data_IF_058518406501
#
_entry.id   IF_058518406501
#
_cell.length_a   1.000
_cell.length_b   1.000
_cell.length_c   1.000
_cell.angle_alpha   90.00
_cell.angle_beta   90.00
_cell.angle_gamma   90.00
#
_symmetry.space_group_name_H-M   'P 1'
#
loop_
_entity.id
_entity.type
_entity.pdbx_description
1 polymer ?
#
# COMPACT_ATOMS: atom_id res chain seq x y z
N UNK A 1 28.99 -22.34 66.37
CA UNK A 1 29.38 -23.69 65.19
C UNK A 1 28.90 -23.97 63.82
N UNK A 2 28.73 -23.28 62.73
CA UNK A 2 29.68 -23.78 62.00
C UNK A 2 29.59 -24.37 60.82
N UNK A 3 28.95 -24.63 59.65
CA UNK A 3 29.43 -24.93 58.21
C UNK A 3 28.43 -24.25 57.55
N UNK A 4 28.61 -23.21 56.78
CA UNK A 4 29.57 -22.89 55.56
C UNK A 4 29.27 -23.76 54.23
N UNK A 5 28.58 -22.87 52.99
CA UNK A 5 29.05 -22.97 51.90
C UNK A 5 28.98 -23.85 50.95
N UNK A 6 27.81 -23.62 49.91
CA UNK A 6 28.04 -23.59 48.51
C UNK A 6 26.87 -23.19 47.57
N UNK A 7 27.19 -21.78 47.08
CA UNK A 7 27.33 -21.63 45.56
C UNK A 7 26.98 -22.09 44.65
N UNK A 8 25.79 -21.37 43.97
CA UNK A 8 25.68 -20.71 42.35
C UNK A 8 25.09 -19.80 42.44
N UNK A 9 25.22 -18.55 42.36
CA UNK A 9 24.87 -17.76 41.55
C UNK A 9 24.39 -17.31 39.80
N UNK A 10 23.37 -17.81 39.66
CA UNK A 10 23.15 -17.63 37.67
C UNK A 10 22.80 -16.29 37.83
N UNK A 11 23.57 -15.27 37.60
CA UNK A 11 23.07 -13.90 36.88
C UNK A 11 22.90 -14.57 35.88
N UNK A 12 21.60 -14.34 35.47
CA UNK A 12 20.81 -14.45 34.04
C UNK A 12 20.96 -12.94 33.54
N UNK A 13 22.14 -12.36 33.05
CA UNK A 13 22.05 -11.35 32.31
C UNK A 13 20.94 -11.17 31.28
N UNK A 14 19.77 -10.63 31.88
CA UNK A 14 18.76 -10.05 30.74
C UNK A 14 19.50 -8.92 29.60
N UNK A 15 19.66 -9.09 28.74
CA UNK A 15 20.36 -8.38 28.03
C UNK A 15 19.08 -7.73 27.56
N UNK A 16 18.62 -6.51 27.91
CA UNK A 16 17.71 -5.40 27.08
C UNK A 16 18.07 -5.26 25.97
N UNK A 17 17.30 -6.02 24.91
CA UNK A 17 17.43 -5.77 23.60
C UNK A 17 16.45 -4.26 23.49
N UNK A 18 17.14 -2.63 23.72
CA UNK A 18 16.70 -1.47 23.21
C UNK A 18 16.73 -2.09 21.93
N UNK A 19 15.11 -2.23 21.35
CA UNK A 19 14.76 -1.47 20.02
C UNK A 19 14.88 0.14 20.18
N UNK A 20 16.01 0.12 19.79
CA UNK A 20 16.21 1.49 18.99
C UNK A 20 14.61 2.16 18.30
N UNK A 21 13.85 2.42 19.09
CA UNK A 21 12.62 3.24 18.67
C UNK A 21 12.99 4.38 17.48
N UNK A 22 13.00 4.89 16.62
CA UNK A 22 12.60 5.42 15.80
C UNK A 22 12.33 6.60 16.42
N UNK A 23 13.13 7.85 17.10
CA UNK A 23 12.57 8.75 17.52
C UNK A 23 11.75 9.76 16.73
N UNK A 24 10.85 10.43 16.72
CA UNK A 24 10.42 11.50 15.64
C UNK A 24 11.26 12.40 15.22
N UNK A 25 12.83 12.68 15.71
CA UNK A 25 13.33 13.65 15.15
C UNK A 25 13.95 13.11 13.87
N UNK A 26 14.27 13.68 12.86
CA UNK A 26 15.13 13.36 11.88
C UNK A 26 14.62 13.65 10.24
N UNK A 27 15.10 13.10 9.24
CA UNK A 27 15.14 13.23 8.24
C UNK A 27 14.67 12.51 7.77
N UNK A 28 13.06 12.83 6.80
CA UNK A 28 11.91 11.76 6.08
C UNK A 28 11.90 12.04 4.70
N UNK A 29 11.63 11.17 3.66
CA UNK A 29 11.25 11.51 2.28
C UNK A 29 9.96 10.50 2.26
N UNK A 30 8.95 11.57 1.30
CA UNK A 30 7.36 10.97 1.48
C UNK A 30 7.87 9.94 0.19
N UNK A 31 6.58 8.71 0.56
CA UNK A 31 6.66 7.92 0.12
C UNK A 31 4.71 7.64 -0.96
N UNK A 32 4.95 6.61 -1.56
CA UNK A 32 2.93 6.78 -2.21
C UNK A 32 2.66 8.23 -2.72
N UNK A 33 1.76 8.36 -2.05
CA UNK A 33 0.76 9.68 -2.16
C UNK A 33 1.72 11.17 -1.64
N UNK A 34 3.07 10.59 -0.67
CA UNK A 34 3.67 11.86 -0.66
C UNK A 34 5.62 12.05 -1.32
N UNK A 35 4.90 11.07 -2.56
CA UNK A 35 6.27 10.69 -3.38
C UNK A 35 6.52 12.52 -3.79
N UNK A 36 8.31 12.62 -3.34
CA UNK A 36 8.67 14.16 -3.70
C UNK A 36 8.81 15.01 -2.80
N UNK A 37 7.94 14.79 -1.93
CA UNK A 37 7.54 15.51 -0.26
C UNK A 37 8.79 15.24 0.65
N UNK A 38 9.00 16.13 1.66
CA UNK A 38 10.41 16.18 2.23
C UNK A 38 10.15 16.36 3.95
N UNK A 39 10.64 15.89 4.83
CA UNK A 39 9.80 16.31 6.50
C UNK A 39 10.92 16.40 7.11
N UNK A 40 11.52 17.58 7.64
CA UNK A 40 12.78 17.32 9.18
C UNK A 40 12.21 17.77 10.08
N UNK A 41 12.91 17.18 11.23
CA UNK A 41 12.16 17.46 12.39
C UNK A 41 13.88 17.47 13.38
N UNK A 42 13.89 18.39 14.25
CA UNK A 42 14.58 18.04 15.35
C UNK A 42 13.73 18.66 16.57
N UNK A 43 14.26 17.77 17.79
CA UNK A 43 14.33 18.33 18.98
C UNK A 43 14.17 19.72 19.35
N UNK A 44 13.48 20.31 19.88
CA UNK A 44 13.27 21.61 20.97
C UNK A 44 12.28 22.07 21.71
N UNK A 45 13.38 21.67 23.18
CA UNK A 45 13.20 21.28 24.59
C UNK A 45 12.13 20.22 24.85
N UNK A 46 10.89 20.48 24.99
CA UNK A 46 9.21 19.32 25.17
C UNK A 46 9.03 19.61 23.66
N UNK A 47 9.12 19.95 22.56
CA UNK A 47 8.73 19.70 21.45
C UNK A 47 9.30 19.30 20.02
N UNK A 48 9.02 19.50 18.59
CA UNK A 48 9.66 19.41 18.22
C UNK A 48 9.98 21.03 17.13
N UNK A 49 10.67 21.09 16.28
CA UNK A 49 11.01 22.07 15.55
C UNK A 49 11.76 21.66 13.51
N UNK A 50 11.47 21.80 12.52
CA UNK A 50 10.84 21.53 11.63
C UNK A 50 11.03 22.27 10.44
N UNK A 51 11.23 21.79 9.29
CA UNK A 51 10.55 21.91 7.76
C UNK A 51 9.88 20.57 6.95
N UNK A 52 8.48 21.39 6.09
CA UNK A 52 8.08 20.03 5.65
C UNK A 52 8.33 20.57 4.16
N UNK A 53 8.28 20.04 3.03
CA UNK A 53 8.18 20.60 1.84
C UNK A 53 6.97 19.41 1.19
N UNK A 54 5.93 20.50 0.84
CA UNK A 54 4.35 19.59 0.18
C UNK A 54 4.72 19.74 -1.13
N UNK A 55 3.13 19.00 -1.31
CA UNK A 55 3.45 18.82 -3.41
C UNK A 55 3.42 19.86 -4.28
N UNK A 56 3.62 21.31 -3.58
CA UNK A 56 3.93 22.73 -4.09
C UNK A 56 5.55 22.65 -3.93
N UNK A 57 6.16 22.24 -3.63
CA UNK A 57 7.81 22.36 -3.57
C UNK A 57 8.17 23.09 -2.48
N UNK A 58 7.22 24.22 -2.25
CA UNK A 58 7.67 25.14 -0.88
C UNK A 58 7.65 24.11 0.04
N UNK A 59 8.88 25.15 0.72
CA UNK A 59 9.48 24.20 1.89
C UNK A 59 8.84 25.23 3.47
N UNK A 60 8.14 25.08 4.27
CA UNK A 60 7.54 25.56 4.84
C UNK A 60 8.57 25.25 6.83
N UNK A 61 8.42 26.16 7.33
CA UNK A 61 9.10 25.93 8.79
C UNK A 61 7.50 25.41 9.57
N UNK A 62 7.96 24.42 10.90
CA UNK A 62 6.93 24.36 11.79
C UNK A 62 7.82 24.21 13.36
N UNK A 63 6.82 24.61 13.97
CA UNK A 63 7.05 24.33 15.73
C UNK A 63 5.59 23.47 16.30
N UNK A 64 5.98 21.95 16.12
CA UNK A 64 5.02 21.30 16.87
C UNK A 64 5.36 20.78 18.30
N UNK A 65 3.86 20.68 18.84
CA UNK A 65 3.86 20.19 20.33
C UNK A 65 3.94 19.02 19.97
N UNK A 66 4.08 17.88 21.45
CA UNK A 66 4.68 16.27 21.34
C UNK A 66 3.76 16.15 22.27
N UNK A 67 3.41 14.65 22.00
CA UNK A 67 2.20 14.67 23.06
C UNK A 67 2.07 13.16 22.71
N UNK A 68 3.09 12.84 23.72
CA UNK A 68 3.45 10.93 23.70
C UNK A 68 4.45 10.62 22.98
N UNK A 69 3.89 9.77 21.79
CA UNK A 69 4.83 9.43 20.95
C UNK A 69 4.32 10.26 19.64
N UNK A 70 3.52 11.06 19.62
CA UNK A 70 2.78 11.76 18.35
C UNK A 70 3.02 13.64 18.78
N UNK A 71 3.09 14.05 17.41
CA UNK A 71 3.51 15.84 17.54
C UNK A 71 2.41 16.77 16.64
N UNK A 72 2.25 17.61 16.68
CA UNK A 72 1.19 18.70 16.18
C UNK A 72 1.64 19.75 16.28
N UNK A 73 1.23 19.86 14.79
CA UNK A 73 1.94 21.69 14.06
C UNK A 73 0.57 22.51 13.61
N UNK A 74 1.05 23.88 13.07
CA UNK A 74 -0.02 24.54 12.17
C UNK A 74 1.37 25.09 11.50
N UNK A 75 0.51 25.22 10.23
CA UNK A 75 1.43 25.75 9.02
C UNK A 75 0.79 26.43 8.18
N UNK A 76 1.55 27.84 7.50
CA UNK A 76 0.56 28.48 6.82
C UNK A 76 0.75 28.59 5.31
N UNK A 77 0.24 28.07 4.23
CA UNK A 77 -0.07 28.37 3.11
C UNK A 77 -0.33 28.77 1.91
N UNK A 78 0.00 29.28 0.48
CA UNK A 78 -0.55 29.99 -0.21
C UNK A 78 -2.09 29.60 -0.32
N UNK A 79 -2.78 28.70 -0.15
CA UNK A 79 -4.43 28.39 -0.24
C UNK A 79 -5.27 28.04 1.29
N UNK A 80 -4.52 28.62 2.80
CA UNK A 80 -4.76 29.09 3.73
C UNK A 80 -3.96 27.65 4.69
N UNK A 81 -4.00 27.99 5.74
CA UNK A 81 -3.72 27.07 7.06
C UNK A 81 -3.82 25.83 7.06
N UNK A 82 -2.78 24.61 7.58
CA UNK A 82 -3.10 23.40 7.61
C UNK A 82 -2.42 23.05 8.92
N UNK A 83 -3.42 22.26 9.75
CA UNK A 83 -2.82 21.30 10.88
C UNK A 83 -2.42 20.11 10.19
N UNK A 84 -0.95 20.07 11.32
CA UNK A 84 -0.20 18.51 10.66
C UNK A 84 -0.66 17.90 12.24
N UNK A 85 -0.37 16.09 11.91
CA UNK A 85 -0.33 15.28 12.88
C UNK A 85 0.58 14.70 12.65
N UNK A 86 1.76 14.05 13.40
CA UNK A 86 3.33 13.28 13.14
C UNK A 86 3.15 12.42 14.14
N UNK A 87 2.58 11.11 13.49
CA UNK A 87 2.51 10.04 14.00
C UNK A 87 3.82 8.78 13.49
N UNK A 88 4.67 8.15 14.70
CA UNK A 88 5.21 7.53 14.67
C UNK A 88 5.02 6.08 13.73
N UNK A 89 5.89 5.48 12.88
CA UNK A 89 5.70 4.14 12.57
C UNK A 89 6.93 3.52 12.31
N UNK A 90 6.59 2.19 12.14
CA UNK A 90 8.12 1.12 12.34
C UNK A 90 9.26 1.69 11.60
N UNK A 91 9.07 2.03 10.42
CA UNK A 91 10.13 2.61 9.80
C UNK A 91 10.28 3.80 9.21
N UNK A 92 9.58 4.95 9.67
CA UNK A 92 8.89 6.53 9.26
C UNK A 92 7.86 7.23 10.42
N UNK A 93 7.57 8.11 9.50
CA UNK A 93 6.62 9.14 10.37
C UNK A 93 4.84 8.86 9.30
N UNK A 94 3.86 8.76 9.50
CA UNK A 94 2.80 9.09 8.88
C UNK A 94 2.52 11.08 9.19
N UNK A 95 2.17 11.77 8.41
CA UNK A 95 1.72 12.82 8.90
C UNK A 95 0.49 12.80 7.86
N UNK A 96 -0.50 13.16 9.04
CA UNK A 96 -2.01 13.28 8.57
C UNK A 96 -1.69 15.29 9.02
N UNK A 97 -2.72 15.53 7.20
CA UNK A 97 -2.82 16.95 7.31
C UNK A 97 -3.85 17.67 7.21
N UNK A 98 -4.88 18.28 7.88
CA UNK A 98 -6.01 19.11 8.05
C UNK A 98 -5.77 20.02 8.17
N UNK A 99 -6.78 20.61 6.51
CA UNK A 99 -6.88 22.09 5.81
C UNK A 99 -7.70 22.62 7.17
N UNK A 100 -7.78 24.04 7.52
CA UNK A 100 -8.86 25.01 8.28
C UNK A 100 -9.93 25.17 6.99
N UNK A 101 -11.02 25.56 7.70
CA UNK A 101 -11.71 26.26 6.55
C UNK A 101 -11.30 27.72 7.42
N UNK A 102 -12.85 28.88 6.27
CA UNK A 102 -12.46 30.30 6.40
C UNK A 102 -12.63 30.77 7.70
N UNK A 103 -13.41 29.40 8.81
CA UNK A 103 -14.07 30.09 10.27
C UNK A 103 -12.88 29.62 11.07
N UNK A 104 -11.78 29.06 10.72
CA UNK A 104 -10.74 28.34 11.57
C UNK A 104 -11.19 27.29 12.02
N UNK A 105 -12.15 26.60 11.47
CA UNK A 105 -12.30 24.96 12.34
C UNK A 105 -11.37 23.92 10.95
N UNK A 106 -11.63 22.96 12.12
CA UNK A 106 -10.46 22.14 10.92
C UNK A 106 -11.41 20.88 9.97
N UNK A 107 -11.25 20.64 8.73
CA UNK A 107 -12.08 20.18 7.55
C UNK A 107 -11.57 18.61 7.87
N UNK A 108 -11.94 18.07 9.06
CA UNK A 108 -11.65 16.21 8.69
C UNK A 108 -12.00 15.63 7.94
N UNK A 109 -13.26 16.04 7.01
CA UNK A 109 -13.67 15.23 5.82
C UNK A 109 -12.96 15.47 4.16
N UNK A 110 -11.54 16.01 4.76
CA UNK A 110 -10.60 16.33 3.67
C UNK A 110 -9.44 16.12 4.40
N UNK A 111 -8.72 15.40 5.45
CA UNK A 111 -7.78 15.13 6.13
C UNK A 111 -7.59 13.94 4.95
N UNK A 112 -6.02 14.45 4.85
CA UNK A 112 -4.96 13.20 4.12
C UNK A 112 -3.89 12.73 4.99
N UNK A 113 -3.44 11.17 5.06
CA UNK A 113 -2.44 10.74 5.53
C UNK A 113 -1.49 10.33 4.45
N UNK A 114 -0.42 10.96 4.87
CA UNK A 114 0.77 10.91 4.30
C UNK A 114 1.59 9.76 4.65
N UNK A 115 2.29 9.20 4.05
CA UNK A 115 3.76 8.31 4.88
C UNK A 115 5.47 8.84 4.22
N UNK A 116 5.70 8.46 5.13
CA UNK A 116 7.03 8.97 5.08
C UNK A 116 8.07 8.59 5.85
N UNK A 117 9.07 7.83 4.48
CA UNK A 117 10.11 7.01 5.68
C UNK A 117 11.57 7.72 5.82
N UNK A 118 12.15 7.24 6.64
CA UNK A 118 13.34 7.97 7.17
C UNK A 118 14.41 7.99 6.38
N UNK A 119 15.18 8.84 5.80
CA UNK A 119 16.31 9.19 4.90
C UNK A 119 17.35 8.41 5.53
N UNK A 120 18.13 7.22 4.16
CA UNK A 120 18.81 6.70 4.86
C UNK A 120 18.54 5.17 4.97
N UNK A 121 17.33 4.94 5.37
CA UNK A 121 16.29 3.64 5.12
C UNK A 121 16.03 2.88 3.78
N UNK A 122 16.96 1.98 3.70
CA UNK A 122 16.52 1.17 2.05
C UNK A 122 15.00 0.58 2.07
N UNK A 123 14.40 1.26 1.15
CA UNK A 123 12.69 0.51 1.07
C UNK A 123 13.10 -0.71 0.01
N UNK A 124 12.65 -1.55 0.25
CA UNK A 124 12.88 -3.03 -0.78
C UNK A 124 12.33 -2.56 -2.37
N UNK A 125 13.30 -3.07 -2.97
CA UNK A 125 13.27 -2.51 -4.58
C UNK A 125 11.64 -2.78 -5.20
N UNK A 126 11.37 -1.82 -5.72
CA UNK A 126 10.41 -1.38 -6.58
C UNK A 126 10.07 -3.09 -6.99
N UNK A 127 8.87 -3.33 -7.63
CA UNK A 127 9.11 -5.09 -8.38
C UNK A 127 9.02 -4.62 -9.72
N UNK A 128 9.58 -5.92 -10.04
CA UNK A 128 10.00 -5.49 -11.73
C UNK A 128 9.16 -5.07 -12.50
N UNK A 129 9.45 -4.17 -13.22
CA UNK A 129 8.36 -2.99 -14.05
C UNK A 129 7.07 -2.45 -13.20
N UNK A 130 7.50 -2.17 -12.11
CA UNK A 130 6.54 -1.21 -11.23
C UNK A 130 6.68 0.44 -12.51
N UNK A 131 5.47 0.95 -12.16
CA UNK A 131 5.29 2.18 -12.79
C UNK A 131 4.18 2.56 -11.82
N UNK A 132 4.29 4.48 -11.73
CA UNK A 132 3.99 5.21 -10.98
C UNK A 132 2.41 5.20 -11.25
N UNK A 133 1.67 5.46 -10.04
CA UNK A 133 0.55 6.02 -10.39
C UNK A 133 -0.16 6.42 -11.85
N UNK A 134 -0.81 6.36 -13.29
CA UNK A 134 -1.23 7.52 -13.96
C UNK A 134 -2.24 7.97 -13.69
N UNK A 135 -1.96 9.32 -13.46
CA UNK A 135 -2.75 10.79 -13.50
C UNK A 135 -4.01 10.92 -14.26
N UNK A 136 -4.00 10.44 -15.30
CA UNK A 136 -5.22 10.39 -16.35
C UNK A 136 -5.49 9.32 -17.08
N UNK A 137 -6.60 8.93 -17.51
CA UNK A 137 -6.96 7.39 -18.16
C UNK A 137 -5.39 6.83 -19.25
N UNK A 138 -5.24 6.20 -19.50
CA UNK A 138 -4.03 5.41 -20.07
C UNK A 138 -4.81 4.71 -21.69
N UNK A 139 -4.26 4.48 -22.96
CA UNK A 139 -4.80 4.37 -23.56
C UNK A 139 -3.92 2.56 -23.80
N UNK A 140 -2.71 2.41 -23.18
CA UNK A 140 -2.10 1.03 -23.50
C UNK A 140 -1.11 0.97 -22.12
N UNK A 141 -1.30 0.14 -21.29
CA UNK A 141 -0.27 -0.80 -20.96
C UNK A 141 0.31 -1.90 -20.57
N UNK A 142 1.54 -2.21 -20.09
CA UNK A 142 1.52 -3.63 -20.28
C UNK A 142 1.32 -4.58 -19.17
N UNK A 143 0.45 -5.47 -19.50
CA UNK A 143 0.02 -6.21 -18.29
C UNK A 143 0.95 -6.71 -16.77
N UNK A 144 1.77 -6.86 -17.35
CA UNK A 144 2.91 -7.27 -16.19
C UNK A 144 2.94 -5.96 -15.45
N UNK A 145 3.56 -5.07 -16.02
CA UNK A 145 3.80 -3.44 -15.32
C UNK A 145 2.27 -3.04 -14.42
N UNK A 146 1.45 -3.43 -15.52
CA UNK A 146 -0.20 -3.01 -14.42
C UNK A 146 -0.03 -4.55 -13.18
N UNK A 147 0.07 -5.46 -13.32
CA UNK A 147 -0.29 -6.49 -12.32
C UNK A 147 0.85 -5.91 -11.15
N UNK A 148 1.89 -5.49 -11.44
CA UNK A 148 2.98 -5.65 -10.50
C UNK A 148 2.54 -3.99 -9.38
N UNK A 149 1.98 -3.35 -10.58
CA UNK A 149 2.05 -1.92 -9.94
C UNK A 149 0.56 -1.28 -9.14
N UNK A 150 -0.28 -1.86 -9.30
CA UNK A 150 -2.16 -1.78 -9.29
C UNK A 150 -2.26 -1.78 -7.38
N UNK A 151 -1.18 -2.50 -6.61
CA UNK A 151 -1.49 -2.40 -5.34
C UNK A 151 -1.06 -0.96 -4.96
N UNK A 152 -0.47 -0.50 -5.25
CA UNK A 152 0.27 0.59 -4.58
C UNK A 152 -0.80 2.00 -5.39
N UNK A 153 -1.06 1.84 -6.60
CA UNK A 153 -1.99 3.12 -6.64
C UNK A 153 -3.43 3.14 -5.80
N UNK A 154 -3.73 4.63 -6.00
CA UNK A 154 -4.99 5.06 -6.18
C UNK A 154 -6.11 4.17 -6.59
N UNK A 155 -7.24 3.94 -6.59
CA UNK A 155 -8.35 3.35 -6.77
C UNK A 155 -8.59 4.12 -8.13
N UNK A 156 -8.30 5.20 -8.61
CA UNK A 156 -8.94 5.72 -9.83
C UNK A 156 -8.08 5.37 -10.85
N UNK A 157 -6.62 5.54 -10.18
CA UNK A 157 -5.14 5.61 -11.09
C UNK A 157 -4.71 3.69 -11.48
N UNK A 158 -5.84 2.94 -10.55
CA UNK A 158 -5.88 1.32 -11.05
C UNK A 158 -7.05 1.19 -12.03
N UNK A 159 -8.09 1.82 -12.10
CA UNK A 159 -9.47 2.21 -12.87
C UNK A 159 -9.13 2.06 -13.88
N UNK A 160 -8.12 3.37 -14.27
CA UNK A 160 -7.15 3.92 -15.64
C UNK A 160 -6.37 3.06 -15.95
N UNK A 161 -5.61 2.52 -15.03
CA UNK A 161 -4.43 1.35 -15.64
C UNK A 161 -4.92 -0.28 -16.12
N UNK A 162 -6.49 -0.78 -15.33
CA UNK A 162 -7.20 -1.36 -15.93
C UNK A 162 -7.65 -1.36 -17.10
N UNK A 163 -7.73 -0.19 -17.83
CA UNK A 163 -8.64 0.16 -19.08
C UNK A 163 -7.30 0.14 -20.20
N UNK A 164 -6.07 0.57 -19.61
CA UNK A 164 -5.37 0.58 -20.73
C UNK A 164 -4.85 -1.13 -21.04
N UNK A 165 -5.15 -1.75 -20.17
CA UNK A 165 -4.26 -3.43 -20.27
C UNK A 165 -5.23 -3.88 -21.48
N UNK A 166 -4.61 -4.74 -22.38
CA UNK A 166 -5.43 -4.94 -23.43
C UNK A 166 -5.89 -5.98 -23.36
N UNK A 167 -7.18 -5.95 -23.95
CA UNK A 167 -8.45 -7.49 -23.48
C UNK A 167 -8.05 -8.40 -23.69
N UNK A 168 -6.94 -8.70 -24.46
CA UNK A 168 -6.51 -10.39 -24.42
C UNK A 168 -6.15 -10.59 -22.84
N UNK A 169 -5.69 -9.59 -22.54
CA UNK A 169 -4.46 -10.27 -21.15
C UNK A 169 -5.38 -9.85 -20.19
N UNK A 170 -6.54 -8.68 -19.96
CA UNK A 170 -7.61 -8.66 -18.96
C UNK A 170 -7.77 -9.84 -19.09
N UNK A 171 -8.95 -10.84 -19.93
CA UNK A 171 -9.44 -11.99 -20.47
C UNK A 171 -8.39 -13.25 -19.05
N UNK A 172 -6.96 -12.99 -19.48
CA UNK A 172 -5.96 -13.76 -19.20
C UNK A 172 -6.05 -13.66 -17.03
N UNK A 173 -5.87 -12.28 -17.00
CA UNK A 173 -6.08 -11.73 -15.61
C UNK A 173 -7.39 -11.82 -15.03
N UNK A 174 -8.63 -12.46 -15.48
CA UNK A 174 -9.52 -12.75 -14.86
C UNK A 174 -9.82 -14.52 -14.98
N UNK A 175 -8.34 -15.22 -15.06
CA UNK A 175 -8.68 -16.10 -14.89
C UNK A 175 -7.99 -16.88 -13.56
N UNK A 176 -7.37 -15.54 -13.20
CA UNK A 176 -6.64 -15.93 -11.86
C UNK A 176 -7.58 -15.30 -10.47
N UNK A 177 -8.65 -15.95 -9.98
CA UNK A 177 -9.58 -15.53 -8.94
C UNK A 177 -9.30 -14.57 -7.91
N UNK A 178 -7.98 -15.06 -7.58
CA UNK A 178 -7.41 -14.22 -5.72
C UNK A 178 -6.90 -12.97 -6.21
N UNK A 179 -6.43 -12.65 -7.71
CA UNK A 179 -5.81 -11.19 -8.52
C UNK A 179 -7.01 -10.84 -8.50
N UNK A 180 -7.51 -11.53 -9.63
CA UNK A 180 -9.26 -10.28 -9.46
C UNK A 180 -9.90 -10.07 -8.42
N UNK A 181 -10.09 -10.75 -7.37
CA UNK A 181 -11.00 -10.35 -6.48
C UNK A 181 -10.08 -9.10 -5.53
N UNK A 182 -8.84 -8.92 -5.29
CA UNK A 182 -7.80 -8.19 -5.04
C UNK A 182 -7.93 -6.78 -6.53
N UNK A 183 -7.93 -6.81 -7.68
CA UNK A 183 -8.29 -5.90 -8.66
C UNK A 183 -9.91 -4.98 -8.33
N UNK A 184 -10.55 -6.40 -8.25
CA UNK A 184 -11.86 -5.80 -8.06
C UNK A 184 -12.50 -4.52 -6.66
N UNK A 185 -11.40 -5.04 -5.40
CA UNK A 185 -11.44 -4.56 -4.29
C UNK A 185 -10.83 -3.20 -4.37
N UNK A 186 -9.82 -2.98 -5.24
CA UNK A 186 -9.26 -1.68 -5.51
C UNK A 186 -10.04 -1.27 -6.66
N UNK A 187 -10.54 -1.64 -7.69
CA UNK A 187 -11.77 -0.48 -9.11
C UNK A 187 -13.14 -0.21 -7.91
N UNK A 188 -13.48 -1.24 -6.72
CA UNK A 188 -14.55 -0.65 -6.47
C UNK A 188 -14.60 0.73 -5.13
N UNK A 189 -13.27 1.04 -4.89
CA UNK A 189 -13.08 2.35 -4.19
C UNK A 189 -13.05 3.49 -5.29
N UNK A 190 -12.35 3.35 -6.64
CA UNK A 190 -12.72 4.43 -7.22
C UNK A 190 -14.15 5.32 -7.13
N UNK A 191 -13.47 6.79 -7.02
CA UNK A 191 -15.13 7.70 -7.11
C UNK A 191 -15.09 7.60 -7.86
N UNK A 192 -15.47 7.06 -9.07
CA UNK A 192 -15.79 7.05 -10.39
C UNK A 192 -15.95 5.70 -10.96
N UNK A 193 -17.03 5.33 -11.50
CA UNK A 193 -17.38 4.13 -12.05
C UNK A 193 -16.40 3.91 -13.71
N UNK A 194 -15.58 3.19 -14.03
CA UNK A 194 -15.10 3.42 -15.31
C UNK A 194 -16.29 2.40 -15.97
N UNK A 195 -16.05 1.80 -16.96
CA UNK A 195 -16.38 1.33 -17.87
C UNK A 195 -15.68 0.07 -17.78
N UNK A 196 -14.57 0.08 -17.52
CA UNK A 196 -13.40 -1.04 -17.65
C UNK A 196 -13.84 -1.96 -15.85
N UNK A 197 -14.95 -0.96 -15.24
CA UNK A 197 -15.28 -1.74 -14.08
C UNK A 197 -16.40 -3.20 -14.17
N UNK A 198 -16.94 -2.70 -14.72
CA UNK A 198 -18.58 -4.03 -15.81
C UNK A 198 -18.08 -4.56 -16.37
N UNK A 199 -16.57 -4.42 -16.72
CA UNK A 199 -15.79 -5.55 -17.59
C UNK A 199 -15.00 -6.34 -16.91
N UNK A 200 -14.38 -5.55 -15.83
CA UNK A 200 -13.81 -6.97 -14.15
C UNK A 200 -15.22 -7.38 -13.41
N UNK A 201 -15.82 -7.03 -13.68
CA UNK A 201 -17.43 -7.43 -12.54
C UNK A 201 -17.78 -8.83 -13.49
N UNK A 202 -18.16 -8.78 -14.42
CA UNK A 202 -18.61 -9.44 -15.13
C UNK A 202 -17.95 -10.87 -15.48
N UNK A 203 -19.06 -12.21 -15.35
CA UNK A 203 -18.70 -13.57 -15.31
C UNK A 203 -18.23 -13.71 -13.49
N UNK A 204 -18.08 -12.63 -12.62
CA UNK A 204 -17.19 -13.00 -11.16
C UNK A 204 -18.10 -13.40 -10.49
N UNK A 205 -19.66 -12.89 -10.32
CA UNK A 205 -20.42 -13.80 -9.70
C UNK A 205 -20.00 -12.69 -8.51
N UNK A 206 -19.87 -11.54 -8.31
CA UNK A 206 -20.10 -10.50 -7.12
C UNK A 206 -20.70 -9.21 -7.84
N UNK A 207 -20.95 -8.36 -6.85
CA UNK A 207 -21.20 -6.94 -6.39
C UNK A 207 -19.90 -6.04 -5.82
N UNK A 208 -19.20 -4.91 -6.49
CA UNK A 208 -19.21 -3.91 -5.73
C UNK A 208 -18.90 -3.92 -4.35
N UNK A 209 -20.25 -4.06 -3.76
CA UNK A 209 -20.71 -4.12 -2.17
C UNK A 209 -19.88 -5.00 -1.20
N UNK A 210 -20.72 -6.56 -2.50
CA UNK A 210 -19.69 -7.55 -1.89
C UNK A 210 -18.70 -7.96 -1.77
N UNK A 211 -17.53 -7.51 -2.89
CA UNK A 211 -16.25 -7.38 -2.22
C UNK A 211 -15.48 -6.83 -1.47
N UNK A 212 -16.49 -5.08 -1.60
CA UNK A 212 -15.72 -4.37 -0.33
C UNK A 212 -16.08 -5.00 0.93
N UNK A 213 -17.35 -5.42 1.36
CA UNK A 213 -17.89 -5.89 2.69
C UNK A 213 -16.84 -7.55 2.94
N UNK A 214 -17.28 -8.19 1.97
CA UNK A 214 -16.52 -9.58 2.32
C UNK A 214 -14.66 -9.11 2.55
N UNK A 215 -14.24 -7.88 1.87
CA UNK A 215 -12.72 -8.01 2.45
C UNK A 215 -12.61 -7.03 3.79
N UNK A 216 -13.49 -6.26 4.15
CA UNK A 216 -13.59 -5.98 5.51
C UNK A 216 -13.97 -6.98 6.57
N UNK A 217 -14.44 -7.80 6.42
CA UNK A 217 -15.09 -9.28 7.03
C UNK A 217 -13.54 -9.70 7.43
N UNK A 218 -12.48 -9.75 6.15
CA UNK A 218 -11.75 -10.65 6.38
C UNK A 218 -10.51 -9.47 7.73
N UNK A 219 -10.58 -8.03 7.37
CA UNK A 219 -9.68 -7.47 8.02
C UNK A 219 -10.28 -7.62 9.66
N UNK A 220 -11.68 -7.64 10.18
CA UNK A 220 -12.00 -7.75 11.81
C UNK A 220 -11.65 -9.47 11.69
N UNK A 221 -11.58 -10.12 11.10
CA UNK A 221 -11.64 -11.53 11.54
C UNK A 221 -10.13 -12.08 11.46
N UNK A 222 -9.01 -11.11 11.00
CA UNK A 222 -7.40 -11.60 10.92
C UNK A 222 -7.40 -12.38 9.96
N UNK A 223 -8.36 -12.80 9.02
CA UNK A 223 -8.01 -13.40 7.84
C UNK A 223 -7.68 -12.58 6.51
N UNK A 224 -7.26 -11.42 6.77
CA UNK A 224 -6.61 -10.28 6.08
C UNK A 224 -5.22 -10.75 5.45
N UNK A 225 -4.48 -10.79 5.91
CA UNK A 225 -2.80 -11.21 5.91
C UNK A 225 -2.90 -12.38 4.92
N UNK A 226 -3.92 -13.80 5.41
CA UNK A 226 -3.85 -14.94 4.76
C UNK A 226 -4.09 -14.70 3.05
N UNK A 227 -5.56 -13.71 2.86
CA UNK A 227 -5.71 -13.88 1.73
C UNK A 227 -4.58 -12.70 0.87
N UNK A 228 -4.02 -11.77 1.49
CA UNK A 228 -2.82 -11.26 0.56
C UNK A 228 -1.76 -12.25 0.48
N UNK A 229 -1.55 -12.53 1.25
CA UNK A 229 -0.41 -13.97 1.14
C UNK A 229 -0.42 -14.84 -0.02
N UNK A 230 -1.77 -15.15 -0.34
CA UNK A 230 -2.54 -16.11 -1.34
C UNK A 230 -2.49 -15.22 -2.58
N UNK A 231 -2.93 -13.92 -2.61
CA UNK A 231 -2.97 -13.10 -3.73
C UNK A 231 -1.95 -13.25 -4.21
N UNK A 232 -0.67 -12.72 -3.22
CA UNK A 232 0.89 -12.68 -3.60
C UNK A 232 1.50 -14.17 -4.39
N UNK A 233 0.97 -15.40 -4.07
CA UNK A 233 1.68 -16.33 -4.65
C UNK A 233 0.96 -16.66 -6.23
N UNK A 234 -0.54 -16.00 -5.77
CA UNK A 234 -1.09 -16.45 -7.13
C UNK A 234 -0.25 -15.34 -8.24
N UNK A 235 0.16 -14.23 -7.57
CA UNK A 235 0.43 -13.43 -8.79
C UNK A 235 1.90 -13.78 -9.23
N UNK A 236 2.89 -14.65 -8.59
CA UNK A 236 3.91 -14.85 -9.24
C UNK A 236 3.71 -15.84 -10.63
N UNK A 237 2.64 -16.37 -10.31
CA UNK A 237 2.22 -17.65 -11.32
C UNK A 237 2.08 -16.45 -12.32
N UNK A 238 0.64 -15.84 -12.57
CA UNK A 238 0.02 -14.83 -13.36
C UNK A 238 1.20 -13.93 -14.06
N UNK A 239 2.31 -13.51 -13.41
CA UNK A 239 3.28 -12.79 -13.95
C UNK A 239 4.12 -13.41 -15.11
N UNK A 240 4.68 -15.17 -15.08
CA UNK A 240 4.95 -15.71 -15.29
C UNK A 240 3.96 -16.08 -16.68
N UNK A 241 2.76 -16.23 -16.78
CA UNK A 241 1.74 -16.71 -17.58
C UNK A 241 1.80 -14.87 -18.61
N UNK A 242 1.96 -14.28 -18.34
CA UNK A 242 1.73 -12.74 -19.07
C UNK A 242 3.01 -12.29 -19.71
N UNK A 243 3.99 -13.11 -19.04
CA UNK A 243 5.36 -13.16 -19.33
C UNK A 243 5.65 -14.36 -20.86
N UNK A 244 4.86 -14.99 -20.87
CA UNK A 244 4.98 -15.81 -22.03
C UNK A 244 4.05 -15.31 -23.00
N UNK A 245 2.86 -15.27 -22.32
CA UNK A 245 1.78 -14.82 -23.42
C UNK A 245 2.16 -13.85 -24.30
N UNK A 246 3.31 -12.89 -24.23
CA UNK A 246 3.54 -11.87 -24.99
C UNK A 246 4.65 -12.46 -26.20
N UNK A 247 5.03 -13.44 -26.33
CA UNK A 247 6.08 -13.93 -27.17
C UNK A 247 6.02 -15.46 -26.94
N UNK A 248 4.89 -15.64 -28.15
CA UNK A 248 5.25 -17.03 -28.24
C UNK A 248 5.98 -18.02 -28.80
N UNK A 249 6.64 -17.48 -30.05
CA UNK A 249 8.12 -17.95 -30.22
C UNK A 249 9.12 -18.57 -29.44
N UNK A 250 9.62 -18.44 -27.94
CA UNK A 250 10.28 -18.30 -27.83
C UNK A 250 9.72 -19.91 -26.95
N UNK A 251 10.16 -20.73 -27.13
CA UNK A 251 10.33 -22.23 -26.91
C UNK A 251 11.04 -22.28 -25.35
N UNK A 252 10.45 -21.71 -24.28
CA UNK A 252 10.89 -22.43 -22.56
C UNK A 252 10.72 -22.89 -22.04
N UNK A 253 10.69 -23.94 -21.18
CA UNK A 253 10.33 -24.86 -20.65
C UNK A 253 8.98 -24.20 -19.58
N UNK A 254 9.34 -23.45 -18.94
CA UNK A 254 8.78 -22.27 -17.99
C UNK A 254 7.26 -21.82 -18.54
N UNK A 255 6.72 -21.76 -20.45
CA UNK A 255 6.20 -21.36 -20.98
C UNK A 255 5.38 -22.29 -21.24
N UNK A 256 5.80 -23.51 -21.06
CA UNK A 256 4.97 -24.78 -21.62
C UNK A 256 4.00 -25.37 -20.13
N UNK A 257 5.06 -24.98 -18.56
CA UNK A 257 4.17 -24.85 -17.48
C UNK A 257 3.33 -23.59 -17.31
N UNK A 258 3.01 -23.00 -17.94
CA UNK A 258 2.95 -21.38 -17.81
C UNK A 258 1.04 -21.46 -18.32
N UNK A 259 1.19 -22.46 -19.58
CA UNK A 259 0.21 -22.42 -20.56
C UNK A 259 -0.54 -23.66 -20.34
N UNK A 260 0.13 -24.67 -19.28
CA UNK A 260 -0.55 -25.88 -18.91
C UNK A 260 -1.78 -25.32 -17.52
N UNK A 261 -0.96 -24.27 -16.82
CA UNK A 261 -1.41 -23.93 -16.12
C UNK A 261 -2.88 -22.67 -16.29
N UNK A 262 -2.57 -21.89 -17.49
CA UNK A 262 -4.00 -20.85 -18.14
C UNK A 262 -5.23 -22.04 -18.68
N UNK A 263 -4.48 -23.13 -18.89
CA UNK A 263 -5.96 -24.05 -19.22
C UNK A 263 -6.74 -24.56 -18.03
N UNK A 264 -5.53 -24.69 -17.09
CA UNK A 264 -6.33 -25.67 -15.67
C UNK A 264 -7.56 -24.53 -15.04
N UNK A 265 -6.74 -23.22 -15.35
CA UNK A 265 -7.51 -21.82 -14.44
C UNK A 265 -8.57 -21.43 -15.44
N UNK A 266 -8.93 -21.85 -16.55
CA UNK A 266 -10.01 -21.19 -17.73
C UNK A 266 -10.74 -22.69 -17.62
N UNK A 267 -10.48 -24.01 -17.01
CA UNK A 267 -11.42 -25.31 -16.83
C UNK A 267 -12.05 -24.71 -15.51
N UNK A 268 -11.38 -24.87 -14.54
CA UNK A 268 -12.03 -24.16 -13.17
C UNK A 268 -12.71 -24.08 -12.79
N UNK A 269 -13.49 -22.42 -14.10
CA UNK A 269 -15.01 -21.98 -13.13
C UNK A 269 -14.67 -21.44 -12.05
N UNK A 270 -13.42 -21.68 -11.12
CA UNK A 270 -12.98 -20.46 -10.36
C UNK A 270 -13.55 -18.92 -10.49
N UNK A 271 -14.06 -17.83 -10.03
CA UNK A 271 -14.68 -16.40 -9.89
C UNK A 271 -14.11 -16.46 -8.71
N UNK A 272 -13.78 -14.69 -8.63
CA UNK A 272 -13.58 -13.62 -7.84
C UNK A 272 -14.81 -14.49 -6.55
N UNK A 273 -15.93 -13.98 -6.92
CA UNK A 273 -16.91 -15.18 -5.71
C UNK A 273 -16.37 -16.47 -4.83
N UNK A 274 -16.36 -17.23 -5.74
CA UNK A 274 -15.16 -18.54 -5.23
C UNK A 274 -13.84 -18.20 -4.63
N UNK A 275 -13.82 -17.23 -4.35
CA UNK A 275 -12.49 -17.55 -4.24
C UNK A 275 -12.62 -16.49 -2.73
N UNK A 276 -13.07 -15.47 -2.77
CA UNK A 276 -13.61 -14.98 -1.35
C UNK A 276 -14.25 -15.29 -0.19
N UNK A 277 -15.49 -16.59 -0.91
CA UNK A 277 -15.89 -17.53 -0.22
C UNK A 277 -14.66 -18.11 0.80
N UNK A 278 -13.53 -18.38 0.56
CA UNK A 278 -12.76 -19.28 1.38
C UNK A 278 -12.16 -18.67 2.18
N UNK A 279 -12.21 -17.58 2.57
CA UNK A 279 -11.89 -16.53 3.88
C UNK A 279 -12.96 -15.81 4.50
N UNK A 280 -14.05 -16.03 4.63
CA UNK A 280 -15.27 -16.07 5.54
C UNK A 280 -15.07 -17.16 6.54
#
# INVERSE_FOLDING_TARGET
>A
MMHRSTFLSLLIALAAVFAARADLPGVYIGVGEAQGMRVEMSADGAGLQGAITLGDGERRTFRAERAGETAEAAIETGDGSLWLHFAREAVGVVVTVIPFDAEGALRADRAQALAFVREGVALPDAPERFLPPPTAPVRVIDARAFVSSYPFWPPMAAAWGWEGVEPRFRSVIRMFPLIQADILWTLCRAPQRTAGLGEALDGQGVTCEQVVSAVRQMQVSGAFDRFKRDVAQERRVLMTVLGCARDLTRQRPECARAGAETAKRAISMETAATALARYR
#
